data_IF_851283612394
#
_entry.id   IF_851283612394
#
_cell.length_a   1.000
_cell.length_b   1.000
_cell.length_c   1.000
_cell.angle_alpha   90.00
_cell.angle_beta   90.00
_cell.angle_gamma   90.00
#
_symmetry.space_group_name_H-M   'P 1'
#
loop_
_entity.id
_entity.type
_entity.pdbx_description
1 polymer ?
#
# COMPACT_ATOMS: atom_id res chain seq x y z
N UNK A 1 -4.77 -12.99 35.57
CA UNK A 1 -4.93 -13.66 33.87
C UNK A 1 -4.56 -12.89 32.73
N UNK A 2 -3.40 -13.11 32.28
CA UNK A 2 -2.78 -12.24 31.09
C UNK A 2 -3.06 -13.15 30.02
N UNK A 3 -4.19 -13.16 29.29
CA UNK A 3 -4.80 -13.92 27.86
C UNK A 3 -3.90 -12.88 26.95
N UNK A 4 -2.50 -13.03 26.81
CA UNK A 4 -1.66 -12.59 25.20
C UNK A 4 -2.50 -13.72 24.16
N UNK A 5 -2.75 -12.64 23.20
CA UNK A 5 -3.71 -13.63 22.48
C UNK A 5 -2.63 -14.08 21.13
N UNK A 6 -2.50 -15.34 20.44
CA UNK A 6 -1.16 -15.57 19.82
C UNK A 6 -1.29 -14.88 18.47
N UNK A 7 0.48 -15.11 17.97
CA UNK A 7 1.07 -13.84 17.35
C UNK A 7 0.17 -14.82 16.17
N UNK A 8 -0.41 -14.58 15.51
CA UNK A 8 -0.53 -15.18 13.76
C UNK A 8 0.74 -14.78 12.93
N UNK A 9 1.09 -15.41 11.97
CA UNK A 9 1.80 -14.86 10.83
C UNK A 9 1.21 -13.61 10.11
N UNK A 10 -0.17 -14.06 9.54
CA UNK A 10 -0.91 -12.87 9.45
C UNK A 10 -1.20 -11.44 10.33
N UNK A 11 -1.06 -11.53 11.85
CA UNK A 11 -0.61 -10.65 12.49
C UNK A 11 0.79 -9.97 12.71
N UNK A 12 1.31 -10.73 13.01
CA UNK A 12 2.82 -10.49 12.33
C UNK A 12 3.40 -9.86 11.34
N UNK A 13 2.97 -10.32 10.16
CA UNK A 13 2.75 -9.05 9.02
C UNK A 13 1.98 -7.80 9.40
N UNK A 14 0.67 -7.99 9.71
CA UNK A 14 0.38 -6.84 10.24
C UNK A 14 1.14 -5.59 11.06
N UNK A 15 1.81 -6.10 12.13
CA UNK A 15 2.73 -5.58 13.12
C UNK A 15 4.02 -5.00 12.65
N UNK A 16 4.04 -5.56 11.41
CA UNK A 16 5.76 -5.43 10.80
C UNK A 16 5.76 -4.22 9.46
N UNK A 17 4.79 -5.02 8.68
CA UNK A 17 4.10 -4.03 7.73
C UNK A 17 3.95 -2.54 8.24
N UNK A 18 5.20 -1.93 7.02
CA UNK A 18 4.58 0.14 7.18
C UNK A 18 3.50 0.02 7.20
N UNK A 19 2.88 1.55 6.95
CA UNK A 19 2.01 2.21 6.95
C UNK A 19 0.73 1.86 6.23
N UNK A 20 -0.07 1.47 6.68
CA UNK A 20 -1.01 0.75 5.59
C UNK A 20 -1.48 2.11 4.55
N UNK A 21 -1.74 3.45 4.87
CA UNK A 21 -2.36 4.09 3.91
C UNK A 21 -1.00 5.10 3.66
N UNK A 22 -0.67 4.75 2.38
CA UNK A 22 0.31 5.16 1.69
C UNK A 22 -0.05 6.84 0.98
N UNK A 23 0.80 7.82 1.25
CA UNK A 23 0.57 9.18 0.70
C UNK A 23 1.70 9.90 -0.27
N UNK A 24 1.58 9.91 -1.10
CA UNK A 24 2.68 10.46 -2.33
C UNK A 24 2.96 8.96 -3.05
N UNK A 25 3.25 9.62 -4.20
CA UNK A 25 4.27 8.26 -5.02
C UNK A 25 5.66 7.96 -4.67
N UNK A 26 5.82 8.75 -3.86
CA UNK A 26 7.21 8.12 -2.99
C UNK A 26 6.75 6.76 -2.28
N UNK A 27 5.84 7.29 -1.49
CA UNK A 27 5.54 6.11 -0.40
C UNK A 27 5.25 4.96 -1.30
N UNK A 28 4.29 5.11 -2.26
CA UNK A 28 3.56 4.06 -3.12
C UNK A 28 4.82 3.61 -3.71
N UNK A 29 5.82 4.14 -4.55
CA UNK A 29 6.65 3.39 -4.89
C UNK A 29 7.65 2.88 -4.68
N UNK A 30 8.07 3.35 -2.87
CA UNK A 30 9.03 2.21 -1.86
C UNK A 30 8.20 1.31 -1.48
N UNK A 31 6.78 1.14 -1.33
CA UNK A 31 6.21 0.15 -1.22
C UNK A 31 5.78 -1.28 -2.33
N UNK A 32 6.13 -0.63 -3.50
CA UNK A 32 5.97 -1.32 -4.61
C UNK A 32 7.66 -1.84 -5.41
N UNK A 33 8.23 -1.12 -4.70
CA UNK A 33 9.97 -1.56 -5.17
C UNK A 33 10.15 -1.25 -6.23
N UNK A 34 9.18 0.18 -6.94
CA UNK A 34 9.72 0.87 -8.50
C UNK A 34 10.37 2.26 -8.20
N UNK A 35 10.49 2.92 -9.39
CA UNK A 35 10.77 3.96 -9.31
C UNK A 35 9.10 5.19 -9.61
N UNK A 36 9.58 6.05 -8.65
CA UNK A 36 8.51 7.02 -8.63
C UNK A 36 7.62 7.51 -10.06
N UNK A 37 8.79 7.50 -11.60
CA UNK A 37 8.17 7.64 -12.50
C UNK A 37 7.37 6.04 -12.98
N UNK A 38 7.55 5.39 -12.35
CA UNK A 38 6.94 4.17 -12.86
C UNK A 38 5.43 4.16 -12.25
N UNK A 39 5.67 4.29 -10.45
CA UNK A 39 4.34 4.41 -9.88
C UNK A 39 3.78 5.55 -10.57
N UNK A 40 4.10 6.98 -10.62
CA UNK A 40 3.32 7.82 -11.55
C UNK A 40 2.44 7.38 -12.79
N UNK A 41 3.54 6.21 -13.39
CA UNK A 41 2.38 5.95 -14.67
C UNK A 41 1.33 4.66 -14.73
N UNK A 42 1.60 4.11 -13.46
CA UNK A 42 0.92 2.96 -12.96
C UNK A 42 -0.58 3.51 -11.95
N UNK A 43 -0.39 4.78 -11.64
CA UNK A 43 -1.60 6.11 -11.09
C UNK A 43 -2.03 6.12 -12.26
N UNK A 44 -2.42 6.32 -13.23
CA UNK A 44 -2.55 7.02 -14.72
C UNK A 44 -3.59 5.44 -15.14
N UNK A 45 -3.66 4.34 -14.22
CA UNK A 45 -4.47 3.36 -15.29
C UNK A 45 -4.87 2.95 -14.31
N UNK A 46 -6.51 2.57 -14.73
CA UNK A 46 -7.96 2.51 -14.10
C UNK A 46 -7.72 1.01 -13.23
N UNK A 47 -6.72 0.17 -13.81
CA UNK A 47 -6.14 -1.17 -13.44
C UNK A 47 -5.55 -1.28 -11.62
N UNK A 48 -4.70 -0.25 -11.13
CA UNK A 48 -4.04 -0.32 -10.68
C UNK A 48 -4.45 0.76 -9.17
N UNK A 49 -4.56 0.04 -8.17
CA UNK A 49 -5.40 0.79 -6.95
C UNK A 49 -4.92 2.05 -6.09
N UNK A 50 -4.73 3.27 -6.86
CA UNK A 50 -3.92 4.31 -6.79
C UNK A 50 -4.30 5.48 -7.40
N UNK A 51 -5.15 6.41 -6.26
CA UNK A 51 -6.56 7.21 -6.04
C UNK A 51 -5.75 8.58 -6.07
N UNK A 52 -6.27 9.62 -6.57
CA UNK A 52 -6.44 10.93 -6.64
C UNK A 52 -7.30 11.94 -5.83
N UNK A 53 -7.49 11.44 -4.11
CA UNK A 53 -8.39 12.21 -3.70
C UNK A 53 -8.55 13.92 -4.19
N UNK A 54 -9.72 14.18 -4.31
CA UNK A 54 -10.01 15.61 -4.60
C UNK A 54 -9.74 16.70 -3.67
N UNK A 55 -8.59 17.89 -4.60
CA UNK A 55 -8.18 18.86 -3.09
C UNK A 55 -7.14 17.93 -2.14
N UNK A 56 -6.88 17.01 -2.39
CA UNK A 56 -5.31 16.42 -1.93
C UNK A 56 -4.26 16.78 -2.39
N UNK A 57 -3.91 17.56 -3.68
CA UNK A 57 -3.10 17.68 -4.25
C UNK A 57 -2.13 16.31 -4.73
N UNK A 58 -1.90 15.07 -3.92
CA UNK A 58 -1.22 14.11 -4.17
C UNK A 58 -1.63 12.35 -4.51
N UNK A 59 -0.92 11.83 -4.46
CA UNK A 59 -1.80 10.41 -4.90
C UNK A 59 -1.67 9.82 -3.73
N UNK A 60 -2.88 8.75 -3.28
CA UNK A 60 -2.85 7.94 -2.27
C UNK A 60 -3.09 6.05 -2.78
N UNK A 61 -2.81 5.38 -2.20
CA UNK A 61 -3.24 4.27 -2.43
C UNK A 61 -3.01 3.32 -0.75
N UNK A 62 -3.93 1.90 -0.76
CA UNK A 62 -3.88 1.26 0.72
C UNK A 62 -2.83 0.12 -0.01
N UNK A 63 -1.96 0.09 1.01
CA UNK A 63 -0.61 -1.32 1.07
C UNK A 63 -1.38 -2.00 0.85
N UNK A 64 -2.35 -2.68 1.41
CA UNK A 64 -2.97 -4.27 1.23
C UNK A 64 -3.62 -4.59 -0.05
N UNK A 65 -3.97 -2.92 -0.88
CA UNK A 65 -4.49 -3.34 -2.19
C UNK A 65 -3.37 -3.46 -3.13
N UNK A 66 -2.50 -2.78 -3.21
CA UNK A 66 -1.17 -3.03 -3.67
C UNK A 66 -0.70 -4.47 -3.83
N UNK A 67 -0.15 -4.81 -2.78
CA UNK A 67 0.22 -6.09 -2.41
C UNK A 67 -0.57 -7.25 -2.88
N UNK A 68 -2.03 -6.85 -2.67
CA UNK A 68 -3.16 -7.73 -3.49
C UNK A 68 -3.52 -7.94 -5.35
N UNK A 69 -2.75 -6.59 -5.70
CA UNK A 69 -2.74 -6.28 -6.94
C UNK A 69 -1.22 -6.98 -8.07
N UNK A 70 -0.33 -7.10 -7.06
CA UNK A 70 1.07 -7.93 -7.29
C UNK A 70 0.60 -9.51 -6.92
N UNK A 71 -0.10 -10.07 -6.26
CA UNK A 71 -0.28 -11.40 -6.32
C UNK A 71 -1.28 -11.88 -6.79
N UNK A 72 -1.78 -11.42 -7.43
CA UNK A 72 -2.99 -11.77 -9.08
C UNK A 72 -4.23 -12.42 -8.14
N UNK A 73 -4.74 -11.87 -7.03
CA UNK A 73 -5.80 -12.64 -6.13
C UNK A 73 -7.07 -11.62 -6.29
#
# INVERSE_FOLDING_TARGET
>A
MMTGKPITPKRFDALTTGPEKLWGLEAIAEALGVSVNKARRLAKLPSWPIYKPEGSGTWFAFRSELMAKLTGN
#
